data_IF_630895176883
#
_entry.id   IF_630895176883
#
_cell.length_a   1.000
_cell.length_b   1.000
_cell.length_c   1.000
_cell.angle_alpha   90.00
_cell.angle_beta   90.00
_cell.angle_gamma   90.00
#
_symmetry.space_group_name_H-M   'P 1'
#
loop_
_entity.id
_entity.type
_entity.pdbx_description
1 polymer ?
#
# COMPACT_ATOMS: atom_id res chain seq x y z
N UNK A 1 12.35 -1.88 -9.21
CA UNK A 1 11.88 -3.27 -8.51
C UNK A 1 13.68 -4.00 -7.07
N UNK A 2 14.54 -3.03 -7.16
CA UNK A 2 15.81 -2.66 -6.64
C UNK A 2 15.52 -2.76 -5.34
N UNK A 3 14.41 -1.63 -4.69
CA UNK A 3 14.11 -1.25 -3.36
C UNK A 3 13.22 -2.30 -3.20
N UNK A 4 11.88 -2.67 -3.87
CA UNK A 4 11.71 -3.78 -3.67
C UNK A 4 12.12 -5.37 -2.89
N UNK A 5 13.20 -5.59 -3.72
CA UNK A 5 14.28 -6.49 -3.10
C UNK A 5 14.76 -6.43 -1.47
N UNK A 6 15.29 -5.40 -1.29
CA UNK A 6 15.92 -4.82 0.22
C UNK A 6 14.47 -4.91 0.87
N UNK A 7 13.27 -4.64 1.03
CA UNK A 7 12.24 -4.69 1.63
C UNK A 7 11.85 -6.08 1.88
N UNK A 8 12.02 -6.87 0.92
CA UNK A 8 11.51 -8.55 0.99
C UNK A 8 12.06 -9.09 2.05
N UNK A 9 13.49 -9.18 2.03
CA UNK A 9 14.32 -10.16 3.42
C UNK A 9 13.52 -9.95 4.72
N UNK A 10 13.32 -8.49 5.02
CA UNK A 10 12.27 -8.29 6.81
C UNK A 10 11.21 -8.82 6.81
N UNK A 11 11.01 -9.12 7.83
CA UNK A 11 9.36 -9.20 8.47
C UNK A 11 8.74 -7.94 9.00
N UNK A 12 9.22 -7.00 8.52
CA UNK A 12 9.05 -5.75 9.37
C UNK A 12 7.70 -5.15 8.57
N UNK A 13 6.55 -4.62 9.09
CA UNK A 13 5.59 -3.57 8.44
C UNK A 13 6.29 -3.17 7.00
N UNK A 14 5.48 -2.84 6.20
CA UNK A 14 5.76 -1.46 5.16
C UNK A 14 4.97 -0.71 4.67
N UNK A 15 5.36 0.35 4.61
CA UNK A 15 4.13 1.06 4.15
C UNK A 15 4.93 1.37 2.71
N UNK A 16 4.22 2.00 1.98
CA UNK A 16 4.40 2.13 0.29
C UNK A 16 3.69 3.36 0.27
N UNK A 17 4.29 4.21 -0.45
CA UNK A 17 3.66 5.55 -0.28
C UNK A 17 3.67 6.01 -1.74
N UNK A 18 2.53 6.72 -2.46
CA UNK A 18 2.93 7.19 -4.25
C UNK A 18 1.37 7.39 -4.49
N UNK A 19 1.06 8.29 -5.67
CA UNK A 19 -0.42 8.70 -6.43
C UNK A 19 -1.20 7.60 -6.32
N UNK A 20 -2.34 8.05 -6.53
CA UNK A 20 -3.79 7.32 -7.04
C UNK A 20 -2.74 6.84 -8.39
N UNK A 21 -2.91 5.18 -8.35
CA UNK A 21 -3.05 4.44 -9.73
C UNK A 21 -1.66 4.51 -9.98
N UNK A 22 -0.74 4.66 -9.17
CA UNK A 22 0.77 4.22 -8.76
C UNK A 22 0.94 2.56 -8.73
N UNK A 23 1.62 1.55 -8.92
CA UNK A 23 1.51 0.38 -9.02
C UNK A 23 2.03 -0.29 -7.64
N UNK A 24 1.11 0.43 -6.31
CA UNK A 24 1.63 -0.02 -5.13
C UNK A 24 1.05 -1.36 -4.92
N UNK A 25 0.38 -1.71 -5.07
CA UNK A 25 -0.32 -3.51 -5.20
C UNK A 25 0.84 -4.23 -5.98
N UNK A 26 1.48 -3.44 -7.15
CA UNK A 26 2.38 -4.15 -8.16
C UNK A 26 3.49 -4.32 -7.35
N UNK A 27 3.98 -3.11 -6.25
CA UNK A 27 5.30 -3.32 -5.45
C UNK A 27 4.80 -3.93 -4.17
N UNK A 28 3.96 -4.42 -3.60
CA UNK A 28 3.68 -5.09 -2.43
C UNK A 28 3.65 -6.36 -3.27
N UNK A 29 3.25 -6.70 -3.83
CA UNK A 29 3.29 -8.16 -4.80
C UNK A 29 4.47 -8.20 -4.91
N UNK A 30 5.40 -7.98 -5.84
CA UNK A 30 6.62 -7.91 -5.59
C UNK A 30 8.02 -8.04 -4.10
N UNK A 31 7.22 -7.10 -3.14
CA UNK A 31 8.02 -7.48 -2.31
C UNK A 31 7.62 -8.92 -1.29
N UNK A 32 6.24 -9.08 -1.80
CA UNK A 32 5.87 -10.71 -1.25
C UNK A 32 6.58 -11.66 -1.82
N UNK A 33 6.59 -11.54 -2.94
CA UNK A 33 6.99 -12.80 -4.27
C UNK A 33 8.64 -12.67 -3.55
N UNK A 34 9.36 -11.48 -3.93
CA UNK A 34 10.55 -11.64 -3.48
C UNK A 34 11.07 -12.04 -2.39
N UNK A 35 10.21 -12.17 -1.13
CA UNK A 35 10.63 -12.49 0.03
C UNK A 35 10.13 -13.96 0.79
N UNK A 36 10.38 -14.24 1.97
CA UNK A 36 10.63 -15.63 2.75
C UNK A 36 9.58 -16.17 2.80
N UNK A 37 8.00 -15.18 2.42
CA UNK A 37 6.55 -15.90 2.38
C UNK A 37 6.02 -15.32 1.13
N UNK A 38 7.11 -15.96 -0.34
CA UNK A 38 6.76 -16.28 -1.65
C UNK A 38 5.60 -17.20 -1.86
N UNK A 39 5.74 -18.16 -1.16
CA UNK A 39 4.64 -19.62 -1.24
C UNK A 39 3.44 -19.71 -0.29
N UNK A 40 3.21 -18.76 0.39
CA UNK A 40 2.17 -18.14 1.35
C UNK A 40 1.22 -17.46 0.78
N UNK A 41 -0.02 -16.91 1.36
CA UNK A 41 -0.96 -16.39 0.68
C UNK A 41 -1.14 -14.85 0.68
N UNK A 42 -1.28 -14.48 0.05
CA UNK A 42 -1.08 -12.28 -0.36
C UNK A 42 -2.44 -12.09 -0.75
N UNK A 43 -3.17 -11.44 0.64
CA UNK A 43 -4.41 -10.81 0.80
C UNK A 43 -4.50 -9.39 0.53
N UNK A 44 -5.07 -9.05 -0.68
CA UNK A 44 -4.83 -7.48 -0.96
C UNK A 44 -6.26 -6.70 -0.49
N UNK A 45 -6.05 -6.16 -0.11
CA UNK A 45 -7.98 -5.28 0.43
C UNK A 45 -7.67 -3.73 -0.34
N UNK A 46 -8.69 -3.19 -0.80
CA UNK A 46 -9.35 -1.70 -0.89
C UNK A 46 -9.48 -1.00 0.21
N UNK A 47 -8.78 -0.19 1.47
CA UNK A 47 -9.30 0.05 2.22
C UNK A 47 -10.64 1.24 1.94
N UNK A 48 -10.20 1.67 1.00
CA UNK A 48 -11.79 2.97 0.62
C UNK A 48 -12.74 2.05 -0.13
N UNK A 49 -13.04 0.95 -1.05
CA UNK A 49 -13.93 0.40 -1.24
C UNK A 49 -14.37 -0.27 0.32
N UNK A 50 -14.05 -0.37 1.00
CA UNK A 50 -14.68 -0.97 1.93
C UNK A 50 -15.50 -0.21 3.30
N UNK A 51 -15.81 1.00 2.64
CA UNK A 51 -16.41 2.06 3.44
C UNK A 51 -17.78 1.17 3.62
N UNK A 52 -18.06 1.69 4.92
CA UNK A 52 -19.96 0.83 4.97
C UNK A 52 -19.87 -0.66 5.73
N UNK A 53 -18.66 -1.62 5.49
CA UNK A 53 -18.16 -3.07 6.05
C UNK A 53 -18.02 -2.49 7.63
N UNK A 54 -18.71 -3.28 8.43
CA UNK A 54 -18.31 -3.39 9.34
C UNK A 54 -16.17 -4.00 9.75
N UNK A 55 -15.62 -3.21 9.43
CA UNK A 55 -14.03 -3.67 9.58
C UNK A 55 -14.02 -4.56 10.73
N UNK A 56 -14.23 -4.07 11.81
CA UNK A 56 -14.20 -4.99 13.09
C UNK A 56 -14.76 -6.85 12.82
N UNK A 57 -15.53 -7.08 11.92
CA UNK A 57 -16.35 -8.05 11.61
C UNK A 57 -15.56 -9.18 10.42
N UNK A 58 -14.85 -8.21 9.56
CA UNK A 58 -14.30 -8.38 8.50
C UNK A 58 -13.02 -9.25 8.35
N UNK A 59 -11.89 -7.87 9.20
CA UNK A 59 -10.71 -8.03 9.24
C UNK A 59 -9.96 -9.06 9.91
N UNK A 60 -10.52 -10.01 10.67
CA UNK A 60 -10.45 -11.01 11.54
C UNK A 60 -10.06 -12.34 10.87
N UNK A 61 -11.53 -12.32 9.79
CA UNK A 61 -11.26 -13.29 8.65
C UNK A 61 -10.11 -13.54 7.66
N UNK A 62 -10.23 -12.14 7.24
CA UNK A 62 -8.89 -11.66 6.26
C UNK A 62 -7.63 -12.03 6.64
N UNK A 63 -7.27 -11.47 7.92
CA UNK A 63 -5.83 -12.16 8.92
C UNK A 63 -6.08 -13.36 9.18
N UNK A 64 -7.28 -14.24 9.01
CA UNK A 64 -7.31 -15.93 8.83
C UNK A 64 -6.44 -16.25 7.57
N UNK A 65 -7.31 -15.74 6.79
CA UNK A 65 -6.87 -15.90 5.06
C UNK A 65 -5.28 -16.20 4.81
N UNK A 66 -4.71 -14.60 5.48
CA UNK A 66 -3.31 -14.45 5.07
C UNK A 66 -2.43 -14.75 6.37
N UNK A 67 -2.75 -15.44 7.18
CA UNK A 67 -1.88 -16.42 7.96
C UNK A 67 -0.43 -17.08 7.63
N UNK A 68 0.02 -16.73 7.84
CA UNK A 68 1.66 -16.94 7.70
C UNK A 68 2.56 -16.27 6.41
N UNK A 69 1.25 -15.32 5.69
CA UNK A 69 1.29 -14.80 4.26
C UNK A 69 1.72 -12.86 4.67
N UNK A 70 1.02 -12.71 3.68
CA UNK A 70 0.55 -11.33 3.55
C UNK A 70 -0.15 -10.43 3.42
N UNK A 71 -0.50 -9.63 3.96
CA UNK A 71 -2.22 -8.41 4.19
C UNK A 71 -1.75 -7.66 3.84
N UNK A 72 -2.42 -6.87 2.76
CA UNK A 72 -1.58 -6.00 1.72
C UNK A 72 -2.87 -4.96 2.02
N UNK A 73 -2.95 -3.72 2.93
CA UNK A 73 -4.46 -2.49 2.55
C UNK A 73 -3.78 -1.66 2.38
N UNK A 74 -4.49 -1.22 0.88
CA UNK A 74 -4.47 -0.20 0.20
C UNK A 74 -5.04 1.19 0.35
N UNK A 75 -4.73 2.17 0.20
CA UNK A 75 -5.28 3.37 0.75
C UNK A 75 -5.65 3.29 2.56
N UNK A 76 -4.55 2.78 3.19
CA UNK A 76 -5.06 2.72 4.76
C UNK A 76 -5.15 4.31 5.43
N UNK A 77 -5.04 4.98 4.82
CA UNK A 77 -5.79 6.27 5.34
C UNK A 77 -6.97 7.05 4.54
N UNK A 78 -7.76 6.20 4.32
CA UNK A 78 -8.97 6.12 3.98
C UNK A 78 -10.29 5.35 5.57
N UNK A 79 -9.46 4.77 5.88
CA UNK A 79 -10.16 4.40 7.04
C UNK A 79 -10.49 5.35 8.22
N UNK A 80 -11.90 5.23 8.74
CA UNK A 80 -11.98 5.88 10.18
C UNK A 80 -11.16 5.93 11.13
N UNK A 81 -10.95 6.49 12.02
CA UNK A 81 -10.35 6.26 13.77
C UNK A 81 -10.47 4.88 13.60
N UNK A 82 -11.78 4.42 14.14
CA UNK A 82 -12.21 2.97 14.58
C UNK A 82 -11.75 1.79 13.73
N UNK A 83 -11.65 1.61 12.08
CA UNK A 83 -11.07 1.05 11.42
C UNK A 83 -9.43 0.98 11.22
N UNK A 84 -9.16 2.50 11.42
CA UNK A 84 -7.58 2.39 12.45
C UNK A 84 -7.25 1.54 13.10
N UNK A 85 -8.05 1.78 14.35
CA UNK A 85 -7.45 1.32 16.12
C UNK A 85 -8.05 -0.42 15.66
N UNK A 86 -9.37 -1.22 14.90
CA UNK A 86 -9.23 -1.91 14.69
C UNK A 86 -8.19 -2.98 13.83
N UNK A 87 -7.35 -1.73 13.01
CA UNK A 87 -6.19 -2.58 12.72
C UNK A 87 -5.24 -2.81 13.26
N UNK A 88 -4.69 -2.00 14.11
CA UNK A 88 -4.23 -1.69 14.92
C UNK A 88 -3.95 -2.93 15.65
N UNK A 89 -4.72 -3.39 16.54
CA UNK A 89 -5.58 -4.15 17.78
C UNK A 89 -5.42 -5.85 16.94
N UNK A 90 -5.72 -5.61 15.55
CA UNK A 90 -5.25 -7.36 15.29
C UNK A 90 -3.46 -7.38 14.86
N UNK A 91 -3.34 -5.95 14.50
CA UNK A 91 -1.74 -6.52 14.07
C UNK A 91 -1.01 -6.86 15.30
N UNK A 92 -1.12 -6.30 17.02
CA UNK A 92 -0.43 -6.81 17.59
C UNK A 92 -1.16 -7.85 18.13
N UNK A 93 -2.71 -8.73 17.99
CA UNK A 93 -2.51 -9.92 18.33
C UNK A 93 -1.73 -10.87 17.95
N UNK A 94 -1.11 -11.12 18.44
CA UNK A 94 -0.13 -12.25 17.90
C UNK A 94 -0.69 -13.27 16.56
N UNK A 95 -0.40 -12.38 14.96
CA UNK A 95 -0.43 -12.84 14.13
C UNK A 95 0.73 -13.55 13.25
N UNK A 96 0.80 -14.39 12.36
CA UNK A 96 2.19 -14.47 12.11
C UNK A 96 1.58 -13.78 10.63
N UNK A 97 1.07 -12.70 10.64
CA UNK A 97 0.68 -12.05 9.56
C UNK A 97 1.63 -10.67 9.24
N UNK A 98 2.62 -10.98 7.52
CA UNK A 98 3.24 -9.53 7.56
C UNK A 98 2.19 -8.16 7.02
N UNK A 99 2.16 -6.90 7.63
CA UNK A 99 1.37 -6.34 6.97
C UNK A 99 2.14 -5.45 5.93
N UNK A 100 1.18 -4.95 5.25
CA UNK A 100 1.90 -3.85 4.32
C UNK A 100 1.21 -2.71 3.75
N UNK A 101 0.83 -1.62 4.03
CA UNK A 101 0.19 -0.45 3.56
C UNK A 101 0.37 0.07 2.74
N UNK A 102 -0.37 1.07 1.79
CA UNK A 102 -0.41 1.56 1.04
C UNK A 102 -1.12 2.51 1.41
N UNK A 103 -0.56 4.15 0.94
CA UNK A 103 -0.99 5.58 1.22
C UNK A 103 -0.64 6.54 -0.07
N UNK A 104 -1.79 7.41 -0.22
CA UNK A 104 -1.32 8.37 -1.08
C UNK A 104 -0.97 9.45 -0.80
N UNK A 105 -1.04 10.13 0.73
CA UNK A 105 -1.30 11.10 1.36
C UNK A 105 -0.15 10.97 2.86
N UNK A 106 0.81 10.98 2.78
CA UNK A 106 1.34 10.62 3.75
C UNK A 106 1.16 11.57 5.28
N UNK A 107 0.82 13.46 4.98
CA UNK A 107 0.38 13.59 6.14
C UNK A 107 -1.07 13.42 6.12
N UNK A 108 -1.63 12.70 5.53
CA UNK A 108 -3.16 12.90 5.34
C UNK A 108 -3.01 11.31 6.46
N UNK A 109 -2.46 10.10 6.11
CA UNK A 109 -1.76 9.43 7.12
C UNK A 109 -1.79 9.14 8.29
N UNK A 110 -1.00 10.69 8.61
CA UNK A 110 -0.24 10.76 10.10
C UNK A 110 -1.86 11.82 10.49
N UNK A 111 -2.36 12.31 9.91
CA UNK A 111 -3.36 13.33 10.62
C UNK A 111 -4.66 12.53 10.68
N UNK A 112 -4.69 11.39 10.34
CA UNK A 112 -6.01 10.70 11.03
C UNK A 112 -5.83 10.63 12.13
N UNK A 113 -7.25 10.07 12.81
CA UNK A 113 -7.94 10.45 14.14
C UNK A 113 -7.49 9.12 14.70
N UNK A 114 -6.57 8.26 14.52
CA UNK A 114 -5.81 7.57 15.56
C UNK A 114 -4.66 7.81 16.04
N UNK A 115 -4.13 9.13 16.89
CA UNK A 115 -3.23 9.12 17.16
C UNK A 115 -1.50 8.45 17.17
N UNK A 116 -0.79 7.82 16.30
CA UNK A 116 0.32 7.46 17.09
C UNK A 116 0.86 6.53 17.25
N UNK A 117 0.49 5.38 16.76
CA UNK A 117 0.63 3.68 16.91
C UNK A 117 0.21 3.21 15.47
N UNK A 118 0.00 3.20 14.49
CA UNK A 118 -0.63 3.02 13.59
C UNK A 118 -0.07 3.23 12.23
N UNK A 119 -0.09 4.46 11.83
CA UNK A 119 1.16 5.24 10.89
C UNK A 119 2.90 4.95 11.60
N UNK A 120 3.30 5.46 12.17
CA UNK A 120 4.58 5.53 12.85
C UNK A 120 5.50 3.52 12.73
N UNK A 121 4.10 2.86 13.50
CA UNK A 121 4.54 1.56 13.37
C UNK A 121 4.66 0.64 11.55
N UNK A 122 3.86 1.05 10.72
CA UNK A 122 4.20 1.29 9.35
C UNK A 122 5.11 1.58 8.52
N UNK A 123 5.32 2.53 8.85
CA UNK A 123 6.82 3.65 8.81
C UNK A 123 8.00 2.75 9.05
N UNK A 124 7.60 1.88 9.89
CA UNK A 124 9.26 1.66 10.31
C UNK A 124 9.68 0.67 9.37
N UNK A 125 9.38 0.51 8.21
CA UNK A 125 9.97 0.60 6.87
C UNK A 125 9.08 1.56 5.59
N UNK A 126 9.68 1.59 4.76
CA UNK A 126 9.12 3.42 3.71
C UNK A 126 9.89 2.92 2.41
N UNK A 127 8.57 2.13 1.21
CA UNK A 127 9.11 2.61 -0.02
C UNK A 127 8.41 4.00 -0.33
N UNK A 128 8.85 4.69 -0.80
CA UNK A 128 8.39 5.70 -2.13
C UNK A 128 8.57 5.64 -3.24
N UNK A 129 7.43 5.45 -3.80
CA UNK A 129 7.57 5.26 -5.20
C UNK A 129 8.07 6.65 -6.30
N UNK A 130 7.89 6.82 -7.16
CA UNK A 130 8.25 7.99 -7.80
C UNK A 130 6.64 8.78 -8.52
N UNK A 131 6.49 9.52 -8.70
CA UNK A 131 5.38 10.52 -8.93
C UNK A 131 5.47 9.44 -10.68
N UNK A 132 3.94 9.66 -10.74
CA UNK A 132 3.30 9.36 -12.61
C UNK A 132 4.13 9.81 -13.16
N UNK A 133 5.50 9.27 -14.18
CA UNK A 133 5.54 10.11 -15.15
C UNK A 133 4.31 10.21 -16.35
N UNK A 134 3.93 11.49 -16.46
CA UNK A 134 2.68 11.60 -17.07
C UNK A 134 3.06 10.93 -18.59
N UNK A 135 2.01 10.58 -19.52
CA UNK A 135 2.09 10.04 -20.44
C UNK A 135 2.88 11.14 -21.60
N UNK A 136 4.19 10.53 -22.08
CA UNK A 136 4.32 11.72 -22.78
C UNK A 136 4.11 11.96 -23.92
N UNK A 137 3.33 13.16 -23.81
CA UNK A 137 2.30 13.59 -25.00
C UNK A 137 3.11 13.38 -26.16
N UNK A 138 2.55 12.61 -27.28
CA UNK A 138 3.50 12.45 -28.31
C UNK A 138 2.94 14.17 -29.02
N UNK A 139 4.22 14.49 -29.13
CA UNK A 139 4.39 15.50 -29.66
C UNK A 139 5.02 15.18 -31.10
N UNK A 140 3.45 15.22 -31.90
CA UNK A 140 3.49 14.71 -33.02
C UNK A 140 3.82 16.03 -33.83
N UNK A 141 4.85 16.34 -34.79
CA UNK A 141 5.20 17.72 -35.23
C UNK A 141 4.38 17.77 -36.11
N UNK A 142 3.65 18.92 -36.54
CA UNK A 142 3.08 20.08 -37.57
C UNK A 142 3.94 20.97 -37.78
N UNK A 143 5.53 20.23 -38.65
CA UNK A 143 6.36 21.62 -38.85
C UNK A 143 5.86 21.30 -40.46
N UNK A 144 4.70 22.15 -41.05
CA UNK A 144 4.34 22.63 -41.77
C UNK A 144 5.82 23.24 -42.36
N UNK A 145 6.47 22.75 -43.96
CA UNK A 145 7.56 24.25 -44.53
C UNK A 145 6.59 24.73 -45.43
N UNK A 146 7.14 26.03 -45.30
CA UNK A 146 6.85 27.27 -46.13
C UNK A 146 6.10 27.26 -47.29
N UNK A 147 5.67 27.80 -47.68
CA UNK A 147 4.98 28.16 -48.78
C UNK A 147 5.22 30.53 -48.89
N UNK A 148 6.75 29.91 -49.81
CA UNK A 148 7.39 31.07 -50.40
C UNK A 148 6.35 31.77 -51.96
N UNK A 149 5.72 32.30 -51.88
CA UNK A 149 5.27 32.99 -52.90
C UNK A 149 5.38 34.28 -52.82
#
# INVERSE_FOLDING_TARGET
>A
METAGEHAAADTPLLIHGESGTSRARVARAVHYLGPRRGRPFISIDCAALQGTPLERTLPGLVQLAAGGTLFLDEVASLTASGQETVWQQAHSASAVRWIAGVEDLARAEAAAFPGALAPWLATARIDLPARLAPATAAHRSAQPGSMR
#
